data_IF_630898115244
#
_entry.id   IF_630898115244
#
_cell.length_a   1.000
_cell.length_b   1.000
_cell.length_c   1.000
_cell.angle_alpha   90.00
_cell.angle_beta   90.00
_cell.angle_gamma   90.00
#
_symmetry.space_group_name_H-M   'P 1'
#
loop_
_entity.id
_entity.type
_entity.pdbx_description
1 polymer ?
#
# COMPACT_ATOMS: atom_id res chain seq x y z
N UNK A 1 0.19 -15.16 2.41
CA UNK A 1 -1.12 -14.07 2.48
C UNK A 1 -1.82 -13.92 1.14
N UNK A 2 -3.14 -13.65 1.27
CA UNK A 2 -3.86 -13.38 -0.38
C UNK A 2 -2.96 -12.43 -1.46
N UNK A 3 -3.05 -13.35 -2.41
CA UNK A 3 -2.63 -12.15 -3.76
C UNK A 3 -4.09 -11.26 -4.65
N UNK A 4 -4.05 -9.87 -4.53
CA UNK A 4 -4.71 -9.24 -5.06
C UNK A 4 -5.11 -9.93 -6.67
N UNK A 5 -6.03 -9.80 -7.87
CA UNK A 5 -6.14 -9.84 -8.96
C UNK A 5 -5.65 -8.89 -9.67
N UNK A 6 -5.25 -7.89 -9.22
CA UNK A 6 -4.56 -6.49 -9.89
C UNK A 6 -4.46 -5.09 -8.93
N UNK A 7 -4.42 -4.46 -9.76
CA UNK A 7 -4.26 -2.91 -9.16
C UNK A 7 -5.26 -2.08 -9.31
N UNK A 8 -6.16 -1.56 -8.45
CA UNK A 8 -7.11 -0.72 -8.72
C UNK A 8 -7.16 0.22 -7.17
N UNK A 9 -6.61 1.74 -7.53
CA UNK A 9 -6.79 2.85 -6.75
C UNK A 9 -8.45 2.25 -6.11
N UNK A 10 -7.82 2.68 -4.32
CA UNK A 10 -9.13 3.03 -3.71
C UNK A 10 -10.08 4.07 -3.95
N UNK A 11 -11.20 4.43 -4.62
CA UNK A 11 -12.09 5.36 -5.23
C UNK A 11 -12.20 5.58 -3.71
N UNK A 12 -12.13 7.29 -4.23
CA UNK A 12 -12.62 8.59 -2.97
C UNK A 12 -12.72 9.77 -3.79
N UNK A 13 -13.44 10.05 -2.75
CA UNK A 13 -13.65 11.99 -2.94
C UNK A 13 -14.36 12.48 -1.38
N UNK A 14 -13.43 13.72 -1.12
CA UNK A 14 -12.96 14.36 -0.20
C UNK A 14 -14.89 14.89 0.55
N UNK A 15 -15.65 15.62 -0.69
CA UNK A 15 -16.57 15.91 -0.50
C UNK A 15 -16.72 17.72 -0.30
N UNK A 16 -15.61 17.99 -0.41
CA UNK A 16 -14.97 19.67 -0.69
C UNK A 16 -15.84 19.99 -2.12
N UNK A 17 -17.20 20.23 -2.48
CA UNK A 17 -17.24 20.72 -3.79
C UNK A 17 -17.32 22.23 -4.19
N UNK A 18 -16.67 22.52 -5.22
CA UNK A 18 -16.49 23.51 -5.95
C UNK A 18 -17.08 23.56 -7.75
N UNK A 19 -17.00 24.89 -8.40
CA UNK A 19 -17.95 24.81 -9.60
C UNK A 19 -17.56 23.62 -10.40
N UNK A 20 -15.91 23.38 -10.20
CA UNK A 20 -15.32 22.51 -11.15
C UNK A 20 -15.63 20.75 -10.41
N UNK A 21 -16.69 20.68 -9.82
CA UNK A 21 -16.05 18.98 -9.04
C UNK A 21 -15.51 18.94 -7.32
N UNK A 22 -15.11 18.56 -6.81
CA UNK A 22 -14.90 17.81 -5.90
C UNK A 22 -13.24 18.41 -5.62
N UNK A 23 -12.75 18.94 -4.47
CA UNK A 23 -11.40 19.14 -4.30
C UNK A 23 -10.31 18.25 -4.97
N UNK A 24 -10.46 17.14 -4.06
CA UNK A 24 -9.35 16.32 -4.52
C UNK A 24 -10.35 14.79 -4.82
N UNK A 25 -10.59 13.84 -5.74
CA UNK A 25 -11.51 12.71 -6.11
C UNK A 25 -10.89 11.17 -6.96
N UNK A 26 -10.68 10.55 -6.52
CA UNK A 26 -10.08 9.63 -7.91
C UNK A 26 -9.59 8.48 -7.10
N UNK A 27 -9.24 7.19 -7.96
CA UNK A 27 -8.39 5.75 -7.53
C UNK A 27 -7.03 6.24 -6.77
N UNK A 28 -7.02 6.54 -5.18
CA UNK A 28 -5.84 7.54 -4.60
C UNK A 28 -5.25 6.14 -4.02
N UNK A 29 -4.64 5.26 -4.96
CA UNK A 29 -3.35 4.52 -4.62
C UNK A 29 -2.04 4.75 -3.39
N UNK A 30 -1.64 5.97 -4.40
CA UNK A 30 -0.33 6.65 -3.91
C UNK A 30 -0.60 7.60 -2.94
N UNK A 31 -1.96 7.91 -2.37
CA UNK A 31 -2.56 9.37 -2.04
C UNK A 31 -2.21 8.91 -0.20
N UNK A 32 -1.09 10.07 0.42
CA UNK A 32 -1.16 11.21 0.00
C UNK A 32 0.54 11.60 -0.16
N UNK A 33 0.32 12.76 -1.05
CA UNK A 33 2.02 12.74 -0.94
C UNK A 33 2.63 12.97 0.00
N UNK A 34 2.25 12.54 1.57
CA UNK A 34 3.27 12.43 2.78
C UNK A 34 3.20 10.91 3.23
N UNK A 35 2.36 9.99 2.81
CA UNK A 35 3.13 8.57 2.53
C UNK A 35 4.18 8.34 2.22
N UNK A 36 5.69 8.73 2.65
CA UNK A 36 7.03 8.36 1.77
C UNK A 36 8.11 7.63 2.90
N UNK A 37 8.16 7.30 2.41
CA UNK A 37 8.98 7.12 0.61
C UNK A 37 7.29 5.93 0.67
N UNK A 38 7.28 5.71 -0.93
CA UNK A 38 6.28 4.87 -1.70
C UNK A 38 6.81 3.31 -2.00
N UNK A 39 8.37 3.89 -2.40
CA UNK A 39 8.92 2.31 -3.10
C UNK A 39 9.95 2.78 -2.48
N UNK A 40 11.07 1.26 -2.57
CA UNK A 40 12.58 1.99 -2.16
C UNK A 40 13.15 0.28 -2.91
N UNK A 41 14.39 0.44 -3.38
CA UNK A 41 14.95 -0.12 -4.21
C UNK A 41 16.07 -0.99 -3.35
N UNK A 42 16.38 -2.34 -3.89
CA UNK A 42 16.95 -3.06 -3.56
C UNK A 42 18.10 -3.83 -4.48
N UNK A 43 19.20 -3.21 -4.79
CA UNK A 43 20.14 -3.39 -5.56
C UNK A 43 20.64 -4.82 -5.39
N UNK A 44 20.66 -5.73 -4.25
CA UNK A 44 21.27 -6.59 -4.35
C UNK A 44 20.05 -7.48 -4.23
N UNK A 45 18.66 -7.78 -5.06
CA UNK A 45 17.76 -8.30 -5.25
C UNK A 45 17.25 -8.32 -6.42
N UNK A 46 17.96 -6.87 -7.40
CA UNK A 46 17.26 -6.36 -8.13
C UNK A 46 15.51 -5.86 -8.16
N UNK A 47 15.44 -5.60 -7.37
CA UNK A 47 13.67 -4.79 -7.41
C UNK A 47 13.54 -3.87 -6.72
N UNK A 48 12.78 -2.74 -7.02
CA UNK A 48 12.23 -2.00 -6.22
C UNK A 48 10.82 -2.04 -5.92
N UNK A 49 10.94 -2.32 -4.51
CA UNK A 49 9.68 -2.84 -3.90
C UNK A 49 8.99 -1.49 -3.88
N UNK A 50 7.47 -1.58 -3.31
CA UNK A 50 6.68 -0.26 -3.72
C UNK A 50 4.99 -0.97 -2.60
N UNK A 51 4.19 0.06 -2.64
CA UNK A 51 3.30 0.25 -1.69
C UNK A 51 2.21 0.36 -2.39
N UNK A 52 0.80 -0.16 -2.19
CA UNK A 52 -0.19 0.78 -3.08
C UNK A 52 -1.35 0.76 -2.13
N UNK A 53 -2.31 1.61 -1.32
CA UNK A 53 -3.84 1.61 -1.25
C UNK A 53 -4.92 1.34 -2.29
N UNK A 54 -4.96 -0.01 -2.40
CA UNK A 54 -5.98 -1.19 -3.00
C UNK A 54 -7.27 -1.13 -2.66
N UNK A 55 -8.01 -1.56 -3.68
CA UNK A 55 -9.31 -2.09 -3.56
C UNK A 55 -10.33 -3.19 -3.79
N UNK A 56 -10.88 -4.18 -3.53
CA UNK A 56 -11.97 -5.08 -3.93
C UNK A 56 -12.36 -4.76 -5.36
N UNK A 57 -12.58 -5.34 -6.69
CA UNK A 57 -13.34 -5.27 -7.35
C UNK A 57 -15.17 -4.83 -7.28
N UNK A 58 -15.49 -3.30 -7.82
CA UNK A 58 -16.51 -2.77 -7.63
C UNK A 58 -17.12 -2.58 -6.13
N UNK A 59 -15.56 -1.91 -5.17
CA UNK A 59 -16.06 -1.77 -3.97
C UNK A 59 -15.40 -0.69 -3.73
N UNK A 60 -15.71 -0.12 -2.53
CA UNK A 60 -15.01 1.07 -1.82
C UNK A 60 -14.64 -0.04 -0.27
N UNK A 61 -14.05 -0.53 -0.44
CA UNK A 61 -12.77 -1.31 0.74
C UNK A 61 -11.51 -1.19 0.55
N UNK A 62 -10.84 -0.83 1.69
CA UNK A 62 -9.10 -0.33 1.56
C UNK A 62 -8.47 -1.36 1.84
N UNK A 63 -7.30 -1.88 0.66
CA UNK A 63 -6.83 -2.63 1.11
C UNK A 63 -5.42 -2.47 1.17
N UNK A 64 -4.40 -2.64 1.92
CA UNK A 64 -2.90 -2.19 1.74
C UNK A 64 -2.04 -3.04 1.14
N UNK A 65 -1.56 -2.90 0.31
CA UNK A 65 -0.82 -4.05 -0.32
C UNK A 65 1.06 -3.52 -1.04
N UNK A 66 1.57 -4.33 -1.21
CA UNK A 66 2.76 -4.48 -1.22
C UNK A 66 3.30 -5.39 -2.83
N UNK A 67 3.57 -4.49 -3.50
CA UNK A 67 4.24 -6.01 -4.68
C UNK A 67 5.99 -5.07 -5.26
N UNK A 68 6.50 -5.12 -6.57
CA UNK A 68 7.93 -5.00 -6.57
C UNK A 68 7.91 -4.75 -7.59
N UNK A 69 8.67 -3.94 -8.66
CA UNK A 69 8.91 -4.12 -10.20
C UNK A 69 10.42 -5.03 -9.86
N UNK A 70 10.49 -5.57 -10.95
CA UNK A 70 11.78 -6.74 -11.12
C UNK A 70 12.46 -6.35 -12.18
N UNK A 71 13.67 -5.62 -11.51
CA UNK A 71 14.40 -5.04 -13.14
C UNK A 71 15.13 -6.72 -13.62
N UNK A 72 15.28 -7.64 -13.48
CA UNK A 72 15.49 -8.52 -13.84
C UNK A 72 14.82 -8.81 -15.47
N UNK A 73 13.20 -8.83 -14.88
CA UNK A 73 12.29 -9.62 -15.76
C UNK A 73 11.45 -8.58 -15.85
N UNK A 74 11.42 -6.97 -15.85
CA UNK A 74 10.60 -5.92 -16.45
C UNK A 74 9.78 -5.75 -16.10
N UNK A 75 9.09 -6.85 -15.20
CA UNK A 75 7.76 -6.86 -14.73
C UNK A 75 7.39 -6.42 -13.42
N UNK A 76 5.88 -6.41 -13.20
CA UNK A 76 5.13 -5.78 -11.54
C UNK A 76 4.50 -7.00 -11.61
N UNK A 77 4.67 -7.94 -10.21
CA UNK A 77 3.88 -9.24 -10.28
C UNK A 77 2.73 -8.79 -9.26
N UNK A 78 1.82 -9.89 -9.36
CA UNK A 78 0.26 -9.34 -8.58
C UNK A 78 0.38 -9.36 -7.31
N UNK A 79 -0.19 -7.96 -6.84
CA UNK A 79 0.38 -7.87 -5.48
C UNK A 79 -0.48 -8.37 -3.83
N UNK A 80 0.12 -8.78 -2.97
CA UNK A 80 0.09 -9.02 -2.06
C UNK A 80 -0.79 -8.29 -1.24
N UNK A 81 -1.86 -8.51 -0.37
CA UNK A 81 -2.42 -7.86 0.76
C UNK A 81 -1.81 -8.23 2.08
N UNK A 82 -1.27 -7.12 2.27
CA UNK A 82 -0.51 -6.89 3.50
C UNK A 82 -1.62 -6.70 5.01
N UNK A 83 -2.39 -6.03 4.81
CA UNK A 83 -3.60 -6.21 5.32
C UNK A 83 -5.27 -5.28 4.80
N UNK A 84 -6.19 -5.71 5.26
CA UNK A 84 -7.48 -5.25 4.59
C UNK A 84 -8.19 -4.51 5.83
N UNK A 85 -8.21 -3.31 5.30
CA UNK A 85 -8.80 -2.28 6.71
C UNK A 85 -10.35 -2.71 6.90
N UNK A 86 -11.13 -3.58 6.56
CA UNK A 86 -12.18 -3.76 7.24
C UNK A 86 -13.64 -2.85 6.74
N UNK A 87 -13.79 -2.59 5.64
CA UNK A 87 -14.89 -1.88 5.32
C UNK A 87 -14.26 -0.01 5.28
N UNK A 88 -13.41 0.00 5.80
CA UNK A 88 -12.50 1.20 5.81
C UNK A 88 -12.98 2.15 4.21
N UNK A 89 -12.49 2.83 3.77
CA UNK A 89 -12.57 3.83 2.63
C UNK A 89 -11.86 4.82 2.48
N UNK A 90 -10.99 5.20 3.82
CA UNK A 90 -10.50 6.10 3.59
C UNK A 90 -8.96 6.49 3.08
N UNK A 91 -8.35 6.92 2.07
CA UNK A 91 -6.87 6.53 1.43
C UNK A 91 -6.04 7.26 2.20
N UNK A 92 -6.48 7.75 3.72
CA UNK A 92 -5.50 8.70 4.53
C UNK A 92 -4.77 7.43 4.89
N UNK A 93 -5.09 6.38 5.43
CA UNK A 93 -5.07 5.04 5.96
C UNK A 93 -3.62 4.17 5.10
N UNK A 94 -3.23 4.41 3.96
CA UNK A 94 -2.57 4.27 2.87
C UNK A 94 -1.32 4.00 3.63
N UNK A 95 -0.71 2.65 3.07
CA UNK A 95 0.66 2.18 3.48
C UNK A 95 2.20 3.45 2.78
N UNK A 96 3.36 3.45 3.79
CA UNK A 96 4.83 3.74 3.48
C UNK A 96 5.36 2.22 3.77
N UNK A 97 6.53 2.53 3.47
CA UNK A 97 7.54 1.36 2.69
C UNK A 97 8.99 1.16 2.98
N UNK A 98 9.20 0.53 4.05
CA UNK A 98 11.04 0.80 3.92
C UNK A 98 12.03 -0.85 3.61
N UNK A 99 13.19 -0.69 3.56
CA UNK A 99 13.98 -1.95 3.60
C UNK A 99 15.04 -1.63 4.89
N UNK A 100 14.87 -2.97 5.34
CA UNK A 100 15.97 -2.75 6.49
C UNK A 100 17.35 -3.83 6.07
N UNK A 101 18.29 -3.30 6.95
CA UNK A 101 19.58 -4.10 6.62
C UNK A 101 19.58 -4.99 6.45
N UNK A 102 19.17 -6.16 6.48
CA UNK A 102 19.12 -7.46 6.58
C UNK A 102 18.15 -7.78 5.44
N UNK A 103 17.34 -6.47 5.11
CA UNK A 103 16.66 -7.08 3.47
C UNK A 103 15.21 -7.00 3.73
N UNK A 104 14.99 -6.92 5.03
CA UNK A 104 13.40 -7.26 5.23
C UNK A 104 12.79 -5.82 4.80
N UNK A 105 11.06 -6.22 4.18
CA UNK A 105 10.17 -5.26 3.42
C UNK A 105 9.44 -4.84 4.48
N UNK A 106 9.27 -3.37 5.14
CA UNK A 106 8.70 -2.93 6.24
C UNK A 106 7.37 -2.13 5.59
N UNK A 107 6.03 -2.48 6.30
CA UNK A 107 4.77 -1.66 5.52
C UNK A 107 4.57 -1.03 6.68
N UNK A 108 4.10 0.61 6.70
CA UNK A 108 3.78 1.36 7.93
C UNK A 108 2.34 1.78 7.36
N UNK A 109 1.47 1.28 7.61
CA UNK A 109 -0.21 1.55 7.99
C UNK A 109 -0.69 2.92 8.89
N UNK A 110 -0.74 3.69 8.23
CA UNK A 110 -0.72 5.41 8.71
C UNK A 110 -2.04 4.72 9.50
N UNK A 111 -1.80 5.15 10.81
CA UNK A 111 -3.33 5.35 11.43
C UNK A 111 -4.37 6.89 11.25
N UNK A 112 -5.50 6.54 11.88
CA UNK A 112 -6.25 7.84 11.61
C UNK A 112 -7.00 8.26 13.33
N UNK A 113 -6.32 9.38 13.41
CA UNK A 113 -6.62 9.76 14.99
C UNK A 113 -6.33 8.98 16.26
N UNK A 114 -7.57 8.74 16.88
CA UNK A 114 -7.11 8.05 18.44
C UNK A 114 -8.45 6.94 17.55
N UNK A 115 -8.75 6.54 16.30
CA UNK A 115 -9.79 5.77 16.12
C UNK A 115 -9.43 4.47 15.67
N UNK A 116 -8.41 4.85 14.70
CA UNK A 116 -7.31 3.56 14.08
C UNK A 116 -6.20 3.73 14.40
N UNK A 117 -5.24 3.12 14.81
CA UNK A 117 -4.22 2.86 15.42
C UNK A 117 -3.43 2.18 13.76
N UNK A 118 -2.05 3.17 14.26
CA UNK A 118 -0.93 2.49 13.08
C UNK A 118 -0.80 1.18 12.93
N UNK A 119 -0.82 0.49 12.08
CA UNK A 119 -0.33 -0.49 12.06
C UNK A 119 1.44 -1.02 11.42
N UNK A 120 2.33 -1.97 12.05
CA UNK A 120 3.71 -2.09 11.26
C UNK A 120 3.85 -3.19 10.89
N UNK A 121 4.21 -3.73 9.65
CA UNK A 121 4.15 -5.18 8.86
C UNK A 121 5.75 -5.26 8.76
N UNK A 122 6.22 -6.81 8.68
CA UNK A 122 7.49 -6.83 8.41
C UNK A 122 7.40 -7.97 7.51
N UNK A 123 8.16 -8.09 6.22
CA UNK A 123 8.16 -9.25 5.78
C UNK A 123 8.99 -10.35 6.63
N UNK A 124 8.46 -11.78 6.19
CA UNK A 124 9.18 -12.91 7.18
C UNK A 124 10.39 -13.07 6.40
N UNK A 125 10.70 -13.19 5.48
CA UNK A 125 11.97 -13.33 4.83
C UNK A 125 12.52 -12.30 3.93
N UNK A 126 14.30 -12.10 3.56
CA UNK A 126 14.21 -10.71 3.35
C UNK A 126 13.79 -10.78 1.52
N UNK A 127 13.69 -9.80 1.19
CA UNK A 127 13.37 -9.44 -0.49
C UNK A 127 12.25 -10.25 -0.96
N UNK A 128 11.20 -10.47 0.40
CA UNK A 128 9.83 -11.16 -0.21
C UNK A 128 8.71 -10.29 0.17
N UNK A 129 7.68 -10.21 -0.86
CA UNK A 129 6.49 -9.90 -0.06
C UNK A 129 5.62 -11.42 -0.09
N UNK A 130 5.43 -12.11 0.25
CA UNK A 130 4.72 -13.57 0.06
C UNK A 130 4.35 -13.98 1.38
N UNK A 131 4.77 -12.80 2.74
CA UNK A 131 4.22 -13.35 3.69
C UNK A 131 4.70 -12.12 4.17
N UNK A 132 4.02 -11.15 5.32
CA UNK A 132 4.48 -10.48 6.47
C UNK A 132 3.86 -10.73 8.16
N UNK A 133 4.63 -10.56 8.76
CA UNK A 133 4.26 -10.74 10.19
C UNK A 133 3.71 -9.14 11.02
N UNK A 134 2.62 -8.64 11.55
CA UNK A 134 2.27 -7.66 12.23
C UNK A 134 3.05 -7.71 13.46
N UNK A 135 3.95 -6.35 13.37
CA UNK A 135 4.62 -6.31 14.41
C UNK A 135 3.85 -5.08 16.00
N UNK A 136 3.17 -4.33 14.88
CA UNK A 136 2.50 -3.54 15.95
C UNK A 136 0.97 -3.34 15.17
#
# INVERSE_FOLDING_TARGET
>A
MQRADGYRGIWFELGEKYEHGDKYSGGLGTYTAKHVPLAVHAAEARRTFFVWGGTKKGKRHLLLMASYYDHETGTVPRPVVVHDKQGVTDPHDNPSICLDEQGHVWVFVAGRASVRDGLVYRSREPHSIDDFELVQ
#
